data_IF_745264051062
#
_entry.id   IF_745264051062
#
_cell.length_a   1.000
_cell.length_b   1.000
_cell.length_c   1.000
_cell.angle_alpha   90.00
_cell.angle_beta   90.00
_cell.angle_gamma   90.00
#
_symmetry.space_group_name_H-M   'P 1'
#
loop_
_entity.id
_entity.type
_entity.pdbx_description
1 polymer ?
#
# COMPACT_ATOMS: atom_id res chain seq x y z
N UNK A 1 -8.43 3.25 -21.09
CA UNK A 1 -8.39 2.35 -19.92
C UNK A 1 -8.96 3.64 -18.84
N UNK A 2 -10.10 3.55 -18.38
CA UNK A 2 -10.28 4.36 -17.68
C UNK A 2 -9.83 4.26 -16.20
N UNK A 3 -8.46 4.53 -15.70
CA UNK A 3 -7.76 4.25 -13.95
C UNK A 3 -8.93 5.04 -12.91
N UNK A 4 -9.67 3.48 -12.92
CA UNK A 4 -10.72 4.07 -12.01
C UNK A 4 -10.05 4.51 -10.58
N UNK A 5 -10.21 5.55 -9.70
CA UNK A 5 -9.48 6.08 -8.60
C UNK A 5 -9.84 5.48 -7.63
N UNK A 6 -8.80 4.93 -6.87
CA UNK A 6 -9.48 4.08 -5.53
C UNK A 6 -10.05 4.77 -4.36
N UNK A 7 -10.73 3.96 -3.80
CA UNK A 7 -12.15 4.38 -3.27
C UNK A 7 -11.79 3.74 -1.26
N UNK A 8 -11.93 4.95 -0.26
CA UNK A 8 -11.86 4.31 1.06
C UNK A 8 -12.62 3.48 1.07
N UNK A 9 -14.04 3.21 0.79
CA UNK A 9 -14.97 1.84 0.55
C UNK A 9 -14.33 0.67 0.57
N UNK A 10 -13.50 0.34 -0.11
CA UNK A 10 -13.11 -0.50 -0.77
C UNK A 10 -11.68 -0.85 -0.05
N UNK A 11 -11.34 -0.05 0.85
CA UNK A 11 -9.62 -0.45 1.88
C UNK A 11 -10.15 -1.51 2.90
N UNK A 12 -9.41 -2.45 3.01
CA UNK A 12 -8.83 -3.81 3.81
C UNK A 12 -8.94 -3.25 5.12
N UNK A 13 -8.58 -1.45 5.34
CA UNK A 13 -8.34 -1.31 6.59
C UNK A 13 -8.56 0.06 6.87
N UNK A 14 -9.48 0.20 7.85
CA UNK A 14 -9.53 1.72 8.76
C UNK A 14 -8.84 3.07 9.15
N UNK A 15 -7.51 1.98 9.94
CA UNK A 15 -6.32 2.76 10.64
C UNK A 15 -5.32 2.44 9.86
N UNK A 16 -4.15 3.71 9.82
CA UNK A 16 -3.05 3.82 9.45
C UNK A 16 -1.69 2.86 9.94
N UNK A 17 -1.53 2.12 9.71
CA UNK A 17 -0.29 0.85 10.36
C UNK A 17 0.37 1.66 11.20
N UNK A 18 0.98 2.67 10.59
CA UNK A 18 1.95 3.39 11.06
C UNK A 18 1.37 4.05 12.58
N UNK A 19 0.37 4.42 12.76
CA UNK A 19 0.06 5.98 13.87
C UNK A 19 -1.29 5.61 13.94
N UNK A 20 -1.93 4.54 13.79
CA UNK A 20 -3.58 4.29 14.48
C UNK A 20 -4.71 5.25 13.99
N UNK A 21 -3.83 6.32 12.94
CA UNK A 21 -5.02 7.29 12.94
C UNK A 21 -6.05 7.15 11.54
N UNK A 22 -7.13 7.53 11.65
CA UNK A 22 -8.21 7.47 10.45
C UNK A 22 -7.06 7.33 8.72
N UNK A 23 -7.78 6.71 8.28
CA UNK A 23 -6.55 6.53 6.58
C UNK A 23 -7.97 7.67 5.72
N UNK A 24 -7.03 8.11 4.92
CA UNK A 24 -7.66 9.08 3.90
C UNK A 24 -7.74 8.91 2.21
N UNK A 25 -8.40 9.50 1.73
CA UNK A 25 -9.01 9.15 0.25
C UNK A 25 -7.99 9.56 -0.37
N UNK A 26 -6.69 10.46 -0.51
CA UNK A 26 -5.67 10.90 -0.77
C UNK A 26 -4.25 10.42 -0.78
N UNK A 27 -4.99 8.67 -0.06
CA UNK A 27 -3.48 8.41 0.62
C UNK A 27 -3.84 6.56 0.71
N UNK A 28 -4.56 6.18 -0.31
CA UNK A 28 -4.39 5.05 -0.49
C UNK A 28 -3.82 4.41 -1.76
N UNK A 29 -3.24 2.99 -1.48
CA UNK A 29 -2.54 2.40 -2.49
C UNK A 29 -2.82 0.91 -3.17
N UNK A 30 -2.87 0.23 -4.10
CA UNK A 30 -2.76 -1.14 -4.57
C UNK A 30 -1.85 -2.03 -3.56
N UNK A 31 -2.30 -3.07 -2.91
CA UNK A 31 -1.41 -3.94 -2.48
C UNK A 31 -2.10 -5.84 -2.70
N UNK A 32 -0.85 -6.45 -3.74
CA UNK A 32 -1.94 -7.69 -3.81
C UNK A 32 -2.79 -7.80 -4.40
N UNK A 33 -3.62 -6.67 -4.98
CA UNK A 33 -4.71 -6.65 -5.65
C UNK A 33 -6.14 -6.11 -4.53
N UNK A 34 -5.59 -5.44 -3.34
CA UNK A 34 -6.47 -5.25 -2.48
C UNK A 34 -5.95 -3.61 -2.31
N UNK A 35 -7.25 -2.70 -1.88
CA UNK A 35 -6.66 -1.25 -1.66
C UNK A 35 -6.63 -1.42 -0.11
N UNK A 36 -5.40 -0.77 0.08
CA UNK A 36 -4.79 -0.27 1.46
C UNK A 36 -4.70 1.17 1.62
N UNK A 37 -5.15 1.58 2.84
CA UNK A 37 -5.20 3.33 3.23
C UNK A 37 -4.23 3.60 4.37
N UNK A 38 -3.53 4.92 3.98
CA UNK A 38 -2.87 5.59 5.02
C UNK A 38 -3.46 7.02 5.96
N UNK A 39 -2.57 7.46 6.65
CA UNK A 39 -3.58 8.72 7.45
C UNK A 39 -2.80 10.01 6.63
N UNK A 40 -1.73 9.83 5.35
CA UNK A 40 -1.21 10.41 4.70
C UNK A 40 -0.51 10.25 3.69
N UNK A 41 0.34 10.96 2.32
CA UNK A 41 0.23 10.55 1.53
C UNK A 41 1.92 9.72 2.23
N UNK A 42 2.67 10.40 2.68
CA UNK A 42 4.55 10.05 3.08
C UNK A 42 4.15 8.97 4.09
N UNK A 43 3.02 8.12 4.36
CA UNK A 43 3.19 7.04 5.21
C UNK A 43 2.91 5.75 3.65
N UNK A 44 1.90 6.44 3.02
CA UNK A 44 1.81 5.55 1.80
C UNK A 44 3.02 5.71 0.68
N UNK A 45 4.00 6.31 0.49
CA UNK A 45 4.96 6.58 -0.07
C UNK A 45 5.79 5.40 0.03
N UNK A 46 5.85 5.65 2.08
CA UNK A 46 6.98 4.75 2.73
C UNK A 46 6.69 3.76 2.37
N UNK A 47 5.18 3.14 2.63
CA UNK A 47 4.57 1.46 2.29
C UNK A 47 5.32 1.34 0.89
N UNK A 48 4.68 1.96 -0.08
CA UNK A 48 5.07 1.73 -1.82
C UNK A 48 6.86 1.61 -1.51
N UNK A 49 7.72 2.26 -1.44
CA UNK A 49 9.21 2.64 -1.69
C UNK A 49 9.44 1.14 -1.22
N UNK A 50 9.24 0.58 0.10
CA UNK A 50 9.50 -0.85 1.02
C UNK A 50 8.88 -1.92 -0.21
N UNK A 51 7.78 -1.58 -0.77
CA UNK A 51 7.12 -2.43 -1.27
C UNK A 51 8.44 -2.93 -2.57
N UNK A 52 8.61 -1.36 -3.31
CA UNK A 52 9.71 -1.46 -4.50
C UNK A 52 10.78 -2.44 -4.23
N UNK A 53 11.27 -2.09 -2.83
CA UNK A 53 12.65 -2.29 -2.86
C UNK A 53 12.74 -4.18 -2.27
N UNK A 54 11.52 -4.66 -1.35
CA UNK A 54 11.79 -5.84 -0.85
C UNK A 54 10.63 -6.77 -1.64
N UNK A 55 10.01 -7.06 -2.46
CA UNK A 55 8.90 -7.66 -2.97
C UNK A 55 9.64 -8.54 -4.46
N UNK A 56 10.73 -7.46 -5.24
CA UNK A 56 11.39 -8.37 -6.25
C UNK A 56 12.38 -9.51 -5.17
N UNK A 57 13.00 -8.71 -4.02
CA UNK A 57 13.57 -9.99 -3.12
C UNK A 57 13.01 -10.93 -2.76
N UNK A 58 11.65 -10.79 -2.60
CA UNK A 58 10.74 -11.95 -1.97
C UNK A 58 10.35 -13.09 -2.99
N UNK A 59 10.19 -12.10 -3.93
CA UNK A 59 9.92 -12.96 -5.13
C UNK A 59 10.80 -14.18 -5.64
N UNK A 60 12.04 -13.46 -5.74
CA UNK A 60 12.95 -14.55 -6.74
C UNK A 60 13.06 -15.85 -5.80
N UNK A 61 13.12 -16.52 -5.86
CA UNK A 61 13.57 -18.36 -5.86
C UNK A 61 14.97 -18.02 -4.96
N UNK A 62 14.52 -18.46 -3.60
CA UNK A 62 15.90 -18.33 -2.84
C UNK A 62 17.24 -19.35 -3.11
N UNK A 63 17.86 -19.32 -3.76
CA UNK A 63 18.49 -20.18 -4.63
C UNK A 63 19.42 -19.71 -4.99
N UNK A 64 19.98 -18.48 -5.03
CA UNK A 64 21.34 -17.71 -5.22
C UNK A 64 21.82 -17.01 -3.70
N UNK A 65 22.12 -17.90 -3.23
CA UNK A 65 23.05 -17.96 -2.02
C UNK A 65 23.70 -19.21 -2.00
#
# INVERSE_FOLDING_TARGET
MTTAALRLADAVNSACPWSGKPITQDSLTLYKGEVVGFCNPGCRDKFEKALRMFDPLVAAPSGQR
#
